data_IF_744525104075
#
_entry.id   IF_744525104075
#
_cell.length_a   1.000
_cell.length_b   1.000
_cell.length_c   1.000
_cell.angle_alpha   90.00
_cell.angle_beta   90.00
_cell.angle_gamma   90.00
#
_symmetry.space_group_name_H-M   'P 1'
#
loop_
_entity.id
_entity.type
_entity.pdbx_description
1 polymer ?
#
# COMPACT_ATOMS: atom_id res chain seq x y z
N UNK A 1 -30.46 -1.30 51.95
CA UNK A 1 -30.87 -2.02 50.96
C UNK A 1 -31.58 -1.25 49.71
N UNK A 2 -31.50 -2.21 48.78
CA UNK A 2 -31.99 -1.63 47.15
C UNK A 2 -31.51 -0.61 46.47
N UNK A 3 -30.73 -0.98 45.36
CA UNK A 3 -31.71 -0.54 44.28
C UNK A 3 -30.93 -1.40 42.86
N UNK A 4 -31.66 -2.34 42.28
CA UNK A 4 -31.23 -3.44 40.99
C UNK A 4 -31.69 -2.35 40.57
N UNK A 5 -31.49 -2.72 39.05
CA UNK A 5 -32.15 -2.26 37.96
C UNK A 5 -32.25 -3.38 37.17
N UNK A 6 -33.72 -3.31 37.22
CA UNK A 6 -34.66 -4.12 36.54
C UNK A 6 -34.09 -4.49 35.33
N UNK A 7 -34.15 -5.89 34.81
CA UNK A 7 -33.61 -6.52 33.48
C UNK A 7 -35.09 -6.23 32.78
N UNK A 8 -35.41 -6.06 31.89
CA UNK A 8 -36.21 -6.51 30.67
C UNK A 8 -37.43 -7.13 30.81
N UNK A 9 -38.36 -6.52 31.32
CA UNK A 9 -39.80 -6.54 30.85
C UNK A 9 -40.55 -6.63 29.59
N UNK A 10 -40.34 -8.04 29.00
CA UNK A 10 -41.05 -8.16 27.89
C UNK A 10 -42.34 -9.16 28.30
N UNK A 11 -43.00 -7.99 28.57
CA UNK A 11 -44.59 -8.29 29.06
C UNK A 11 -45.61 -7.37 29.19
N UNK A 12 -45.61 -6.38 28.41
CA UNK A 12 -47.50 -6.05 28.01
C UNK A 12 -47.53 -5.82 26.51
N UNK A 13 -48.82 -6.36 26.24
CA UNK A 13 -49.69 -6.84 25.21
C UNK A 13 -50.47 -5.16 24.90
N UNK A 14 -50.24 -4.16 24.22
CA UNK A 14 -50.93 -3.51 24.17
C UNK A 14 -51.33 -2.13 23.37
N UNK A 15 -51.43 -2.18 21.81
CA UNK A 15 -51.33 -1.58 20.57
C UNK A 15 -50.64 -2.34 19.71
N UNK A 16 -51.65 -2.65 18.24
CA UNK A 16 -51.70 -2.72 17.16
C UNK A 16 -50.58 -1.51 16.45
N UNK A 17 -49.40 -1.38 16.58
CA UNK A 17 -48.30 -0.60 16.75
C UNK A 17 -47.59 -1.20 15.53
N UNK A 18 -48.07 -1.36 14.33
CA UNK A 18 -47.93 -1.48 13.15
C UNK A 18 -45.72 -2.42 13.01
N UNK A 19 -46.15 -3.56 12.52
CA UNK A 19 -45.09 -4.72 12.83
C UNK A 19 -43.63 -4.07 11.56
N UNK A 20 -44.66 -3.30 10.70
CA UNK A 20 -43.99 -2.41 9.36
C UNK A 20 -43.24 -1.35 10.06
N UNK A 21 -43.54 -0.84 11.03
CA UNK A 21 -42.70 0.63 11.97
C UNK A 21 -41.49 -0.49 12.74
N UNK A 22 -42.14 -1.49 13.15
CA UNK A 22 -40.85 -2.33 13.82
C UNK A 22 -39.59 -3.12 12.98
N UNK A 23 -40.05 -3.17 11.84
CA UNK A 23 -39.38 -3.75 10.89
C UNK A 23 -38.41 -2.72 10.50
N UNK A 24 -39.03 -1.47 10.01
CA UNK A 24 -38.57 0.08 9.74
C UNK A 24 -37.24 0.08 10.76
N UNK A 25 -37.60 0.40 12.14
CA UNK A 25 -36.80 0.81 13.09
C UNK A 25 -35.13 -0.35 13.11
N UNK A 26 -36.07 -1.56 12.96
CA UNK A 26 -34.78 -2.66 13.19
C UNK A 26 -33.67 -2.56 11.89
N UNK A 27 -34.21 -2.21 10.42
CA UNK A 27 -33.19 -1.84 9.23
C UNK A 27 -32.39 -1.00 9.41
N UNK A 28 -32.99 0.47 9.90
CA UNK A 28 -32.20 1.19 10.47
C UNK A 28 -31.36 1.55 11.15
N UNK A 29 -31.08 0.53 12.34
CA UNK A 29 -30.43 -0.14 13.39
C UNK A 29 -29.26 -0.70 12.44
N UNK A 30 -29.81 -1.33 11.66
CA UNK A 30 -28.80 -2.36 11.16
C UNK A 30 -27.73 -1.85 10.16
N UNK A 31 -28.53 -0.74 9.35
CA UNK A 31 -28.06 0.08 8.55
C UNK A 31 -26.99 1.03 8.63
N UNK A 32 -27.04 2.16 10.66
CA UNK A 32 -26.31 2.36 11.23
C UNK A 32 -25.46 1.39 11.51
N UNK A 33 -25.59 0.54 12.25
CA UNK A 33 -24.27 -0.31 12.96
C UNK A 33 -23.49 -0.70 11.37
N UNK A 34 -24.28 -1.33 10.10
CA UNK A 34 -23.25 -1.88 9.59
C UNK A 34 -22.38 -0.15 8.70
N UNK A 35 -22.97 0.73 8.94
CA UNK A 35 -21.96 2.41 8.12
C UNK A 35 -20.69 2.49 8.97
N UNK A 36 -21.16 1.74 10.54
CA UNK A 36 -20.51 2.04 11.57
C UNK A 36 -18.75 0.95 11.50
N UNK A 37 -18.92 0.14 10.86
CA UNK A 37 -18.17 -1.19 10.74
C UNK A 37 -16.85 -0.43 10.71
N UNK A 38 -16.67 -0.01 9.19
CA UNK A 38 -15.72 0.68 8.79
C UNK A 38 -14.67 1.57 9.73
N UNK A 39 -15.53 2.20 9.96
CA UNK A 39 -14.93 3.36 10.97
C UNK A 39 -14.31 2.96 12.28
N UNK A 40 -14.92 2.14 12.80
CA UNK A 40 -14.54 1.01 13.83
C UNK A 40 -13.27 0.10 13.55
N UNK A 41 -13.43 -0.19 11.90
CA UNK A 41 -11.93 -1.02 11.89
C UNK A 41 -11.32 0.04 11.64
N UNK A 42 -10.49 1.01 10.44
CA UNK A 42 -9.85 1.54 10.49
C UNK A 42 -9.39 2.51 11.66
N UNK A 43 -10.02 2.50 12.85
CA UNK A 43 -10.02 3.28 14.04
C UNK A 43 -9.19 1.95 14.81
N UNK A 44 -8.83 0.86 14.80
CA UNK A 44 -8.65 -0.57 15.26
C UNK A 44 -6.98 -0.40 14.45
N UNK A 45 -6.80 -0.24 13.89
CA UNK A 45 -5.62 -0.73 12.84
C UNK A 45 -5.04 0.64 12.99
N UNK A 46 -5.20 1.62 12.89
CA UNK A 46 -4.53 2.98 13.23
C UNK A 46 -4.10 2.77 14.52
N UNK A 47 -4.58 2.80 15.19
CA UNK A 47 -4.60 2.60 16.87
C UNK A 47 -3.29 1.19 17.05
N UNK A 48 -3.45 0.27 16.15
CA UNK A 48 -2.61 -1.03 16.67
C UNK A 48 -0.92 -0.78 15.40
N UNK A 49 -1.63 -0.02 14.32
CA UNK A 49 -0.09 0.45 13.60
C UNK A 49 0.41 1.67 13.60
N UNK A 50 0.45 2.29 14.34
CA UNK A 50 0.10 4.01 14.33
C UNK A 50 0.85 4.72 13.01
N UNK A 51 -0.89 4.14 12.20
CA UNK A 51 -0.66 4.81 10.92
C UNK A 51 -1.90 5.62 11.18
N UNK A 52 -2.00 7.03 10.62
CA UNK A 52 -3.21 8.15 10.06
C UNK A 52 -4.23 7.55 9.52
N UNK A 53 -5.43 8.01 10.65
CA UNK A 53 -6.76 7.23 10.34
C UNK A 53 -7.10 7.33 8.71
N UNK A 54 -6.77 8.13 8.30
CA UNK A 54 -6.90 8.53 7.18
C UNK A 54 -5.85 7.64 6.01
N UNK A 55 -5.03 7.30 6.24
CA UNK A 55 -3.95 6.42 5.35
C UNK A 55 -4.16 4.88 5.73
N UNK A 56 -4.90 4.40 6.04
CA UNK A 56 -5.48 2.48 6.68
C UNK A 56 -5.64 1.82 5.56
N UNK A 57 -6.72 2.28 5.18
CA UNK A 57 -6.91 1.49 3.67
C UNK A 57 -5.98 1.64 2.71
N UNK A 58 -5.42 2.75 2.64
CA UNK A 58 -4.33 2.43 1.53
C UNK A 58 -3.33 1.93 2.07
N UNK A 59 -2.72 1.83 3.43
CA UNK A 59 -1.64 0.65 3.99
C UNK A 59 -2.04 -1.06 3.76
N UNK A 60 -3.36 -0.65 3.87
CA UNK A 60 -4.56 -1.99 3.86
C UNK A 60 -3.49 -2.86 2.50
N UNK A 61 -4.08 -1.93 1.50
CA UNK A 61 -3.95 -2.22 0.47
C UNK A 61 -2.66 -2.60 0.14
N UNK A 62 -1.97 -1.55 0.02
CA UNK A 62 -0.22 -1.93 0.45
C UNK A 62 0.32 -2.92 0.41
N UNK A 63 -0.11 -3.24 1.94
CA UNK A 63 0.26 -5.17 2.69
C UNK A 63 0.26 -5.67 1.93
N UNK A 64 -1.69 -6.13 1.58
CA UNK A 64 -1.87 -6.65 0.70
C UNK A 64 -1.16 -7.20 -0.80
N UNK A 65 -0.57 -6.17 -1.40
CA UNK A 65 0.10 -6.00 -2.47
C UNK A 65 1.27 -6.64 -2.42
N UNK A 66 2.26 -6.20 -1.01
CA UNK A 66 3.13 -6.90 -0.68
C UNK A 66 3.16 -8.24 -0.41
N UNK A 67 2.26 -8.49 0.47
CA UNK A 67 2.06 -10.17 1.06
C UNK A 67 2.05 -11.06 -0.92
N UNK A 68 1.24 -10.49 -1.16
CA UNK A 68 0.90 -11.04 -2.60
C UNK A 68 2.30 -11.26 -3.58
N UNK A 69 3.14 -9.99 -3.08
CA UNK A 69 4.40 -10.62 -4.07
C UNK A 69 5.89 -10.39 -3.38
N UNK A 70 5.32 -11.15 -2.45
CA UNK A 70 7.03 -11.31 -1.20
C UNK A 70 7.67 -12.79 -1.61
N UNK A 71 7.08 -13.55 -2.78
CA UNK A 71 8.07 -14.33 -3.50
C UNK A 71 8.91 -13.52 -4.86
N UNK A 72 8.76 -12.38 -5.18
CA UNK A 72 9.82 -11.77 -6.07
C UNK A 72 11.02 -11.66 -5.83
N UNK A 73 11.92 -12.20 -6.22
CA UNK A 73 12.94 -11.23 -6.87
C UNK A 73 12.74 -10.02 -7.97
N UNK A 74 13.19 -9.23 -7.32
CA UNK A 74 12.99 -7.27 -8.46
C UNK A 74 13.86 -7.00 -8.39
N UNK A 75 14.28 -6.21 -9.58
CA UNK A 75 15.14 -5.73 -10.25
C UNK A 75 14.85 -4.34 -9.82
N UNK A 76 15.62 -3.71 -9.13
CA UNK A 76 15.01 -2.34 -9.22
C UNK A 76 15.92 -1.47 -9.90
N UNK A 77 15.34 -0.11 -10.86
CA UNK A 77 15.95 0.81 -11.75
C UNK A 77 16.11 2.08 -10.93
N UNK A 78 17.40 2.29 -10.71
CA UNK A 78 17.35 4.18 -10.21
C UNK A 78 16.87 4.81 -10.86
N UNK A 79 15.92 5.89 -10.48
CA UNK A 79 15.76 7.16 -11.11
C UNK A 79 15.90 8.48 -10.31
N UNK A 80 16.71 9.02 -10.74
CA UNK A 80 17.35 10.19 -10.36
C UNK A 80 16.05 11.40 -10.65
N UNK A 81 15.70 12.06 -9.04
CA UNK A 81 14.19 13.06 -9.42
C UNK A 81 15.03 14.61 -9.33
N UNK A 82 14.62 15.51 -9.70
CA UNK A 82 15.33 16.88 -10.28
C UNK A 82 15.46 17.29 -8.68
N UNK A 83 14.87 16.54 -7.83
CA UNK A 83 15.52 17.21 -6.16
C UNK A 83 16.06 15.59 -5.61
N UNK A 84 17.22 15.54 -4.70
CA UNK A 84 17.84 14.96 -3.21
C UNK A 84 17.64 14.00 -3.85
N UNK A 85 15.91 13.31 -3.80
CA UNK A 85 15.44 12.36 -3.88
C UNK A 85 15.73 10.80 -4.76
N UNK A 86 16.08 10.10 -4.54
CA UNK A 86 16.35 9.14 -5.10
C UNK A 86 15.39 8.17 -5.32
N UNK A 87 14.24 7.37 -6.55
CA UNK A 87 13.41 6.62 -7.10
C UNK A 87 14.26 5.69 -7.05
N UNK A 88 13.51 4.50 -6.75
CA UNK A 88 14.20 3.17 -7.65
C UNK A 88 13.29 2.16 -7.64
N UNK A 89 12.60 1.65 -8.89
CA UNK A 89 11.49 1.07 -9.54
C UNK A 89 11.79 -0.18 -9.91
N UNK A 90 10.95 -1.40 -9.81
CA UNK A 90 11.10 -2.55 -9.84
C UNK A 90 9.60 -3.43 -10.38
N UNK A 91 9.58 -4.38 -11.19
CA UNK A 91 8.42 -4.94 -11.45
C UNK A 91 8.75 -6.78 -10.96
N UNK A 92 7.59 -7.15 -10.61
CA UNK A 92 7.40 -8.50 -9.70
C UNK A 92 7.51 -9.57 -11.41
N UNK A 93 8.06 -10.13 -11.75
CA UNK A 93 8.13 -10.57 -12.74
C UNK A 93 6.79 -12.17 -12.98
N UNK A 94 6.37 -12.15 -11.95
CA UNK A 94 5.49 -13.24 -11.76
C UNK A 94 3.74 -12.43 -12.42
N UNK A 95 4.30 -11.59 -11.62
CA UNK A 95 2.42 -10.78 -11.65
C UNK A 95 2.41 -9.31 -12.19
N UNK A 96 3.55 -9.18 -12.85
CA UNK A 96 3.52 -7.53 -13.28
C UNK A 96 3.73 -6.31 -12.24
N UNK A 97 3.22 -6.26 -11.29
CA UNK A 97 3.27 -5.35 -10.31
C UNK A 97 4.36 -4.64 -9.46
N UNK A 98 4.26 -3.35 -9.61
CA UNK A 98 5.13 -2.50 -9.70
C UNK A 98 5.92 -2.09 -7.71
N UNK A 99 6.64 -2.11 -7.70
CA UNK A 99 7.37 -2.03 -6.39
C UNK A 99 8.50 -0.53 -6.78
N UNK A 100 7.68 0.51 -6.26
CA UNK A 100 8.79 1.86 -5.95
C UNK A 100 9.42 2.22 -4.76
N UNK A 101 10.81 2.34 -4.55
CA UNK A 101 11.29 2.79 -3.37
C UNK A 101 11.87 3.88 -3.39
N UNK A 102 11.23 4.90 -2.56
CA UNK A 102 11.73 6.43 -2.55
C UNK A 102 12.68 6.12 -1.24
N UNK A 103 14.12 7.29 -1.65
CA UNK A 103 14.95 7.46 -0.79
C UNK A 103 14.48 8.94 -0.65
N UNK A 104 14.17 9.10 0.93
CA UNK A 104 14.13 10.81 1.05
C UNK A 104 15.36 11.32 1.27
N UNK A 105 15.46 12.94 1.35
CA UNK A 105 16.60 13.49 1.32
C UNK A 105 16.74 13.40 3.30
N UNK A 106 16.24 12.50 4.04
CA UNK A 106 16.49 13.03 5.28
C UNK A 106 16.93 11.36 5.50
N UNK A 107 16.93 10.50 4.53
CA UNK A 107 17.73 9.05 4.83
C UNK A 107 16.47 8.29 4.67
N UNK A 108 15.35 8.64 5.34
CA UNK A 108 14.13 7.63 5.13
C UNK A 108 13.62 6.59 4.02
N UNK A 109 13.83 5.50 3.87
CA UNK A 109 13.35 4.67 2.72
C UNK A 109 12.06 4.25 3.17
N UNK A 110 11.50 4.21 1.65
CA UNK A 110 9.37 3.75 2.07
C UNK A 110 9.37 3.41 0.79
N UNK A 111 8.78 2.33 0.78
CA UNK A 111 8.37 1.25 0.10
C UNK A 111 6.34 1.42 -0.51
N UNK A 112 6.18 1.35 -2.10
CA UNK A 112 5.05 1.69 -2.37
C UNK A 112 5.23 0.35 -3.06
N UNK A 113 4.00 0.02 -3.50
CA UNK A 113 3.37 -0.77 -4.28
C UNK A 113 2.46 -0.55 -5.06
N UNK A 114 2.41 -0.83 -6.59
CA UNK A 114 1.38 -0.21 -7.22
C UNK A 114 0.72 -1.82 -8.29
N UNK A 115 -0.32 -1.91 -7.99
CA UNK A 115 -0.95 -3.03 -8.55
C UNK A 115 -0.84 -2.94 -10.30
N UNK A 116 -0.67 -4.11 -10.82
CA UNK A 116 -0.68 -3.54 -12.30
C UNK A 116 -2.00 -3.67 -13.14
N UNK A 117 -3.17 -3.99 -13.02
CA UNK A 117 -4.39 -3.90 -12.95
C UNK A 117 -5.25 -2.53 -12.64
N UNK A 118 -4.31 -1.69 -12.11
CA UNK A 118 -4.77 -0.09 -11.31
C UNK A 118 -4.36 0.80 -12.24
N UNK A 119 -3.21 0.45 -12.84
CA UNK A 119 -2.22 1.08 -13.97
C UNK A 119 -3.68 1.64 -15.07
N UNK A 120 -3.53 2.83 -15.42
CA UNK A 120 -4.62 3.27 -16.37
C UNK A 120 -3.82 2.49 -17.46
N UNK A 121 -4.95 1.81 -18.02
CA UNK A 121 -4.53 1.02 -20.00
C UNK A 121 -4.19 2.32 -20.53
N UNK A 122 -3.34 1.86 -21.32
CA UNK A 122 -2.98 2.83 -22.59
C UNK A 122 -4.47 2.92 -23.74
N UNK A 123 -5.34 3.87 -24.01
CA UNK A 123 -6.25 2.95 -24.74
C UNK A 123 -6.00 2.94 -25.76
N UNK A 124 -5.96 1.65 -26.44
CA UNK A 124 -5.75 1.11 -27.45
C UNK A 124 -6.52 1.18 -28.24
N UNK A 125 -5.93 2.26 -29.37
CA UNK A 125 -6.74 3.22 -30.13
C UNK A 125 -7.67 2.47 -31.75
N UNK A 126 -9.30 1.95 -31.14
CA UNK A 126 -9.97 1.48 -31.90
C UNK A 126 -11.41 2.37 -31.37
N UNK A 127 -10.87 3.13 -30.17
CA UNK A 127 -12.71 4.14 -30.20
C UNK A 127 -11.83 5.64 -29.83
N UNK A 128 -11.46 6.38 -31.19
CA UNK A 128 -11.05 7.91 -31.32
C UNK A 128 -12.25 8.87 -30.52
N UNK A 129 -13.19 8.81 -29.55
CA UNK A 129 -13.90 9.69 -29.15
C UNK A 129 -13.63 11.04 -28.99
N UNK A 130 -14.37 11.88 -29.12
CA UNK A 130 -14.20 13.42 -29.56
C UNK A 130 -13.85 14.26 -28.25
N UNK A 131 -13.91 13.40 -26.95
CA UNK A 131 -12.97 13.84 -25.51
C UNK A 131 -11.50 13.40 -25.64
N UNK A 132 -10.79 13.31 -26.09
CA UNK A 132 -9.48 13.59 -26.37
C UNK A 132 -9.34 15.03 -26.98
N UNK A 133 -9.62 15.48 -27.14
CA UNK A 133 -9.68 17.34 -27.27
C UNK A 133 -9.46 17.97 -26.23
N UNK A 134 -10.17 18.07 -25.00
CA UNK A 134 -10.09 18.29 -23.77
C UNK A 134 -9.25 18.13 -22.43
N UNK A 135 -8.73 16.84 -22.79
CA UNK A 135 -8.02 16.00 -21.52
C UNK A 135 -6.34 16.18 -22.07
N UNK A 136 -5.40 17.18 -21.24
CA UNK A 136 -4.54 17.32 -21.17
C UNK A 136 -3.57 16.15 -21.43
N UNK A 137 -3.49 15.47 -22.66
CA UNK A 137 -2.49 14.62 -23.31
C UNK A 137 -0.86 14.82 -22.68
N UNK A 138 -0.70 13.62 -21.26
CA UNK A 138 0.37 13.73 -21.23
C UNK A 138 1.05 12.80 -22.35
N UNK A 139 1.38 13.75 -23.41
CA UNK A 139 2.70 13.28 -24.38
C UNK A 139 3.76 13.32 -23.05
N UNK A 140 4.46 11.90 -23.70
CA UNK A 140 5.61 11.72 -23.00
C UNK A 140 6.10 12.04 -24.52
N UNK A 141 6.70 13.65 -24.96
CA UNK A 141 7.05 13.79 -25.95
C UNK A 141 8.51 13.04 -26.14
N UNK A 142 8.53 12.13 -26.83
CA UNK A 142 9.44 11.93 -28.34
C UNK A 142 9.88 13.05 -29.12
N UNK A 143 10.75 13.92 -28.21
CA UNK A 143 11.56 15.24 -28.87
C UNK A 143 12.59 14.38 -29.61
N UNK A 144 12.82 13.54 -30.85
CA UNK A 144 14.01 14.07 -31.34
C UNK A 144 14.38 15.27 -31.58
N UNK A 145 15.86 14.92 -31.46
CA UNK A 145 16.45 16.63 -31.69
C UNK A 145 16.91 17.11 -30.53
N UNK A 146 18.11 17.17 -29.61
CA UNK A 146 19.17 18.26 -29.37
C UNK A 146 18.69 18.87 -27.55
N UNK A 147 18.28 17.63 -26.58
CA UNK A 147 19.40 17.91 -25.34
C UNK A 147 19.25 16.70 -24.74
N UNK A 148 20.34 16.54 -24.77
CA UNK A 148 20.97 15.10 -23.78
C UNK A 148 21.08 14.98 -22.27
N UNK A 149 20.00 15.65 -21.87
CA UNK A 149 19.34 14.90 -20.16
C UNK A 149 19.22 13.48 -19.85
N UNK A 150 20.99 12.85 -20.40
CA UNK A 150 20.73 11.90 -19.88
C UNK A 150 20.45 11.49 -18.69
N UNK A 151 19.22 10.30 -18.43
CA UNK A 151 18.49 10.46 -17.33
C UNK A 151 20.56 9.18 -16.42
N UNK A 152 20.98 9.88 -15.31
CA UNK A 152 21.93 9.05 -15.05
C UNK A 152 21.15 7.94 -14.09
N UNK A 153 21.06 6.80 -14.96
CA UNK A 153 21.27 5.61 -13.76
C UNK A 153 21.82 5.28 -12.88
N UNK A 154 21.34 6.17 -11.61
CA UNK A 154 22.21 5.29 -10.42
C UNK A 154 21.90 4.16 -10.40
N UNK A 155 23.31 3.50 -9.44
CA UNK A 155 23.56 2.16 -9.68
C UNK A 155 22.25 1.34 -9.28
N UNK A 156 22.12 0.26 -10.26
CA UNK A 156 21.09 -0.81 -9.92
C UNK A 156 20.85 -1.28 -8.52
N UNK A 157 19.75 -1.91 -8.14
CA UNK A 157 19.54 -2.35 -6.74
C UNK A 157 18.93 -3.70 -6.84
N UNK A 158 19.51 -4.49 -6.56
CA UNK A 158 18.78 -6.11 -6.47
C UNK A 158 18.11 -6.39 -5.21
N UNK A 159 17.20 -7.54 -5.21
CA UNK A 159 17.26 -7.93 -3.78
C UNK A 159 17.39 -9.34 -4.10
N UNK A 160 18.24 -9.96 -2.86
CA UNK A 160 18.85 -11.33 -2.42
C UNK A 160 18.23 -12.37 -2.25
N UNK A 161 17.90 -12.33 -1.13
CA UNK A 161 16.73 -12.62 -0.12
C UNK A 161 15.64 -11.52 0.95
N UNK A 162 14.49 -12.80 0.59
CA UNK A 162 13.48 -12.32 1.97
C UNK A 162 13.45 -13.13 2.56
N UNK A 163 12.86 -12.64 4.07
CA UNK A 163 12.24 -13.35 5.00
C UNK A 163 10.86 -12.51 5.43
N UNK A 164 9.47 -13.55 5.76
CA UNK A 164 7.99 -12.54 6.69
C UNK A 164 8.73 -13.17 8.04
N UNK A 165 8.62 -12.15 9.21
CA UNK A 165 8.99 -12.08 10.54
C UNK A 165 8.12 -11.25 11.00
N UNK A 166 6.39 -11.86 11.59
CA UNK A 166 5.76 -10.86 11.81
C UNK A 166 4.67 -10.24 11.31
N UNK A 167 4.85 -9.06 11.24
CA UNK A 167 4.09 -7.83 10.48
C UNK A 167 5.79 -7.10 10.17
N UNK A 168 6.85 -7.77 9.85
CA UNK A 168 7.99 -7.37 9.22
C UNK A 168 8.25 -8.46 8.05
N UNK A 169 9.19 -7.86 7.27
CA UNK A 169 9.91 -8.54 6.24
C UNK A 169 11.35 -8.03 6.17
N UNK A 170 12.23 -8.93 6.50
CA UNK A 170 13.74 -9.05 6.04
C UNK A 170 14.21 -9.13 5.13
N UNK A 171 14.98 -8.45 4.05
CA UNK A 171 15.35 -8.64 3.10
C UNK A 171 17.13 -7.61 2.95
N UNK A 172 17.60 -8.91 2.50
CA UNK A 172 18.67 -8.20 1.71
C UNK A 172 18.84 -8.26 0.14
N UNK A 173 19.51 -6.25 0.62
CA UNK A 173 19.60 -5.77 -0.73
C UNK A 173 20.93 -5.81 -1.15
N UNK A 174 21.46 -5.50 -2.11
CA UNK A 174 22.45 -5.50 -2.65
C UNK A 174 22.78 -4.04 -4.04
N UNK A 175 23.27 -3.29 -3.60
CA UNK A 175 23.59 -1.65 -4.00
C UNK A 175 25.00 -1.23 -4.32
N UNK A 176 25.42 -1.38 -5.30
CA UNK A 176 26.86 -0.62 -5.21
C UNK A 176 28.25 -1.61 -4.93
N UNK A 177 27.54 -2.61 -4.71
CA UNK A 177 28.60 -3.86 -4.10
C UNK A 177 28.47 -3.96 -3.23
N UNK A 178 27.60 -3.16 -2.12
CA UNK A 178 27.26 -3.48 -0.63
C UNK A 178 26.59 -4.34 -0.39
N UNK A 179 26.09 -4.98 0.55
CA UNK A 179 24.68 -5.66 0.84
C UNK A 179 24.41 -5.06 2.02
N UNK A 180 23.37 -4.82 2.38
CA UNK A 180 22.14 -4.23 3.49
C UNK A 180 21.35 -4.97 4.04
N UNK A 181 20.67 -5.22 5.00
CA UNK A 181 20.08 -5.67 5.15
C UNK A 181 18.80 -4.65 6.12
N UNK A 182 17.74 -4.86 5.38
CA UNK A 182 16.74 -3.99 5.87
C UNK A 182 15.52 -4.91 6.52
N UNK A 183 15.24 -4.23 7.53
CA UNK A 183 13.89 -4.44 8.19
C UNK A 183 12.35 -3.64 7.79
N UNK A 184 11.24 -4.03 6.84
CA UNK A 184 10.52 -3.18 6.38
C UNK A 184 8.99 -3.86 7.25
N UNK A 185 8.02 -2.54 7.48
CA UNK A 185 6.89 -2.78 8.11
C UNK A 185 6.24 -3.04 7.09
N UNK A 186 5.09 -4.05 7.35
CA UNK A 186 4.17 -4.51 5.75
C UNK A 186 3.32 -3.42 5.95
N UNK A 187 2.63 -2.91 6.84
CA UNK A 187 1.97 -1.78 7.01
C UNK A 187 2.00 -0.83 6.86
N UNK A 188 3.58 -0.31 7.08
CA UNK A 188 4.03 1.15 7.10
C UNK A 188 4.45 1.33 5.61
N UNK A 189 5.47 0.33 5.14
CA UNK A 189 5.94 -0.16 4.04
C UNK A 189 7.38 0.85 4.21
N UNK A 190 7.50 1.46 5.29
CA UNK A 190 8.87 2.39 5.85
C UNK A 190 9.82 1.35 6.09
N UNK A 191 10.98 1.58 6.16
CA UNK A 191 12.47 0.72 6.61
C UNK A 191 12.31 1.47 8.16
N UNK A 192 12.76 0.34 9.20
CA UNK A 192 12.56 0.24 10.67
C UNK A 192 13.99 0.38 10.67
N UNK A 193 14.78 -0.87 10.50
CA UNK A 193 16.22 -0.66 10.58
C UNK A 193 17.08 -1.33 9.44
N UNK A 194 18.35 -0.45 9.03
CA UNK A 194 18.84 -1.34 8.28
C UNK A 194 20.50 -1.08 8.83
N UNK A 195 21.03 -2.43 8.43
CA UNK A 195 22.47 -2.84 8.76
C UNK A 195 23.25 -3.11 7.38
N UNK A 196 24.49 -3.18 7.67
CA UNK A 196 25.29 -3.43 6.68
C UNK A 196 25.82 -5.17 6.75
N UNK A 197 25.60 -5.82 5.90
CA UNK A 197 25.93 -7.57 6.16
C UNK A 197 27.38 -7.57 5.09
N UNK A 198 27.44 -8.88 5.01
CA UNK A 198 28.89 -9.24 4.19
C UNK A 198 27.76 -10.21 3.11
N UNK A 199 28.17 -9.85 1.89
CA UNK A 199 27.33 -10.49 1.35
C UNK A 199 26.68 -11.65 0.58
N UNK A 200 28.45 -11.99 1.37
CA UNK A 200 28.71 -13.65 1.21
C UNK A 200 27.81 -14.82 2.16
N UNK A 201 27.70 -14.16 2.98
CA UNK A 201 26.75 -14.54 4.06
C UNK A 201 25.39 -13.60 4.78
N UNK A 202 25.18 -12.98 3.60
CA UNK A 202 23.90 -12.06 4.08
C UNK A 202 22.52 -13.22 4.06
N UNK A 203 22.80 -14.45 3.43
CA UNK A 203 21.22 -15.21 3.00
C UNK A 203 21.52 -16.56 3.36
N UNK A 204 21.02 -17.72 3.71
CA UNK A 204 19.62 -17.12 4.39
C UNK A 204 19.41 -16.99 5.07
N UNK A 205 18.43 -15.93 4.75
CA UNK A 205 17.49 -15.41 6.58
C UNK A 205 16.72 -15.70 7.33
N UNK A 206 16.82 -16.48 8.54
CA UNK A 206 16.17 -17.58 9.02
C UNK A 206 14.99 -16.40 9.86
#
# INVERSE_FOLDING_TARGET
MSDAPSLLNISHPAHPVNRTLTLVKLLVLAVSVAAAVPTARNLYFSWKNDVPFNQVDHRLAQAALLEKNFGCKIDYRALVTQGSARVEVGSCPKTGDISIRVNGPRGQVNYEWIAFDRLPKPLTLNTASLLDLIVPRALAAENTADDQQSFEVAQDMSVLCQAKSGDNIIRVVQSGGQCVRETVSIFRGSVEKSENVPCDKACPIK
#
